data_IF_828466897206
#
_entry.id   IF_828466897206
#
_cell.length_a   1.000
_cell.length_b   1.000
_cell.length_c   1.000
_cell.angle_alpha   90.00
_cell.angle_beta   90.00
_cell.angle_gamma   90.00
#
_symmetry.space_group_name_H-M   'P 1'
#
loop_
_entity.id
_entity.type
_entity.pdbx_description
1 polymer ?
#
# COMPACT_ATOMS: atom_id res chain seq x y z
N UNK A 1 -0.88 4.96 -10.79
CA UNK A 1 -2.03 3.86 -10.67
C UNK A 1 -3.82 4.61 -10.95
N UNK A 2 -4.62 4.16 -12.05
CA UNK A 2 -5.06 5.05 -12.96
C UNK A 2 -6.55 5.51 -12.06
N UNK A 3 -6.38 5.54 -10.86
CA UNK A 3 -7.50 5.91 -9.93
C UNK A 3 -6.96 7.19 -9.93
N UNK A 4 -5.92 7.14 -9.04
CA UNK A 4 -4.96 8.19 -8.86
C UNK A 4 -5.10 9.19 -9.98
N UNK A 5 -4.82 9.21 -10.97
CA UNK A 5 -4.45 9.59 -12.16
C UNK A 5 -6.35 10.34 -12.91
N UNK A 6 -7.32 9.64 -12.37
CA UNK A 6 -8.34 10.02 -12.58
C UNK A 6 -8.94 11.42 -11.70
N UNK A 7 -8.18 11.40 -10.53
CA UNK A 7 -8.49 12.18 -9.65
C UNK A 7 -7.10 13.26 -9.77
N UNK A 8 -6.37 13.25 -10.46
CA UNK A 8 -5.62 14.38 -10.68
C UNK A 8 -4.65 14.02 -12.19
N UNK A 9 -5.61 14.61 -13.39
CA UNK A 9 -4.31 14.81 -14.53
C UNK A 9 -2.93 15.22 -14.55
N UNK A 10 -2.27 15.56 -13.76
CA UNK A 10 -1.00 16.25 -13.69
C UNK A 10 -0.45 14.74 -13.29
N UNK A 11 -0.78 13.62 -12.57
CA UNK A 11 -0.17 12.61 -12.97
C UNK A 11 0.38 11.59 -13.52
N UNK A 12 1.13 11.07 -14.06
CA UNK A 12 1.58 10.51 -15.01
C UNK A 12 1.57 8.86 -14.54
N UNK A 13 0.60 8.42 -14.88
CA UNK A 13 0.75 6.65 -15.02
C UNK A 13 2.01 5.86 -15.48
N UNK A 14 2.53 5.46 -15.18
CA UNK A 14 3.98 4.49 -15.71
C UNK A 14 3.63 2.95 -15.38
N UNK A 15 3.43 2.40 -16.71
CA UNK A 15 3.17 0.93 -17.28
C UNK A 15 4.30 -0.29 -16.88
N UNK A 16 4.32 -1.31 -16.21
CA UNK A 16 5.52 -1.99 -16.10
C UNK A 16 5.98 -2.48 -17.42
N UNK A 17 5.17 -2.30 -18.51
CA UNK A 17 5.98 -2.61 -20.04
C UNK A 17 7.47 -1.59 -20.11
N UNK A 18 6.95 -0.06 -19.91
CA UNK A 18 7.82 0.95 -20.15
C UNK A 18 8.86 0.96 -19.03
N UNK A 19 8.26 1.10 -17.90
CA UNK A 19 9.10 1.17 -16.19
C UNK A 19 8.89 0.06 -15.96
N UNK A 20 9.60 -1.40 -16.20
CA UNK A 20 10.35 -2.27 -15.18
C UNK A 20 10.84 -1.97 -13.79
N UNK A 21 10.28 -1.84 -12.80
CA UNK A 21 11.36 -1.13 -11.30
C UNK A 21 12.17 -2.20 -11.04
N UNK A 22 11.91 -3.76 -11.27
CA UNK A 22 12.85 -4.79 -11.01
C UNK A 22 14.11 -4.76 -12.11
N UNK A 23 14.15 -3.82 -13.41
CA UNK A 23 15.05 -3.37 -13.99
C UNK A 23 15.64 -2.36 -13.27
N UNK A 24 17.23 -1.91 -13.24
CA UNK A 24 18.19 -1.02 -13.10
C UNK A 24 18.04 0.16 -13.50
N UNK A 25 17.63 -0.22 -14.82
CA UNK A 25 17.51 1.15 -15.95
C UNK A 25 16.42 1.90 -15.62
N UNK A 26 15.30 0.88 -14.98
CA UNK A 26 14.44 2.51 -14.71
C UNK A 26 14.90 3.44 -14.11
N UNK A 27 16.24 3.55 -13.47
CA UNK A 27 16.51 4.95 -13.08
C UNK A 27 16.98 5.82 -13.85
N UNK A 28 17.63 5.14 -15.03
CA UNK A 28 17.96 5.73 -16.24
C UNK A 28 16.60 6.74 -16.50
N UNK A 29 15.37 5.97 -16.97
CA UNK A 29 13.98 6.47 -17.30
C UNK A 29 13.44 7.34 -16.26
N UNK A 30 14.05 7.46 -15.57
CA UNK A 30 12.80 8.21 -14.85
C UNK A 30 13.87 9.44 -14.45
N UNK A 31 15.30 9.04 -14.67
CA UNK A 31 16.16 10.75 -14.68
C UNK A 31 15.85 11.18 -16.03
N UNK A 32 15.61 10.44 -16.55
CA UNK A 32 15.39 11.73 -18.38
C UNK A 32 13.52 11.97 -18.37
N UNK A 33 12.52 11.49 -17.14
CA UNK A 33 11.33 12.26 -17.04
C UNK A 33 11.33 13.29 -15.94
N UNK A 34 12.36 12.67 -15.20
CA UNK A 34 12.58 13.85 -13.88
C UNK A 34 11.74 14.45 -13.13
N UNK A 35 10.83 13.42 -12.59
CA UNK A 35 9.59 13.90 -11.57
C UNK A 35 10.17 14.77 -10.00
N UNK A 36 9.29 15.47 -10.31
CA UNK A 36 9.22 16.00 -8.41
C UNK A 36 8.57 14.95 -7.47
N UNK A 37 7.60 14.26 -7.87
CA UNK A 37 7.21 12.95 -6.78
C UNK A 37 7.01 12.18 -7.67
N UNK A 38 7.58 10.75 -6.80
CA UNK A 38 7.51 9.18 -7.57
C UNK A 38 6.25 9.01 -6.53
N UNK A 39 5.11 8.25 -6.80
CA UNK A 39 4.30 7.57 -6.45
C UNK A 39 4.52 5.80 -6.93
N UNK A 40 5.07 5.72 -5.20
CA UNK A 40 5.44 4.35 -6.18
C UNK A 40 3.96 3.14 -5.31
N UNK A 41 2.89 2.79 -6.44
CA UNK A 41 2.01 1.71 -6.46
C UNK A 41 1.93 0.77 -6.73
N UNK A 42 2.98 -0.02 -7.12
CA UNK A 42 3.32 -1.12 -8.39
C UNK A 42 4.06 -1.95 -7.55
N UNK A 43 3.07 -3.66 -7.18
CA UNK A 43 3.89 -4.34 -6.19
C UNK A 43 3.55 -5.82 -6.87
N UNK A 44 3.61 -7.45 -6.26
CA UNK A 44 3.00 -7.95 -6.54
C UNK A 44 2.36 -8.55 -5.52
N UNK A 45 0.93 -8.36 -5.52
CA UNK A 45 -0.06 -8.35 -4.22
C UNK A 45 -0.54 -9.57 -4.28
N UNK A 46 -0.99 -10.51 -4.74
CA UNK A 46 -1.27 -11.79 -4.91
C UNK A 46 -0.33 -12.72 -3.88
N UNK A 47 -0.82 -13.03 -2.75
CA UNK A 47 -0.08 -14.05 -1.75
C UNK A 47 0.12 -15.18 -2.53
N UNK A 48 -0.98 -15.79 -3.25
CA UNK A 48 -0.66 -17.21 -3.54
C UNK A 48 0.26 -17.33 -4.95
N UNK A 49 0.08 -15.94 -5.69
CA UNK A 49 1.27 -15.85 -6.32
C UNK A 49 2.79 -15.32 -5.53
N UNK A 50 3.26 -14.64 -4.49
CA UNK A 50 4.12 -14.53 -4.19
C UNK A 50 4.79 -16.14 -3.61
N UNK A 51 3.96 -16.71 -2.63
CA UNK A 51 4.10 -17.97 -2.13
C UNK A 51 4.15 -18.82 -2.89
N UNK A 52 4.04 -19.21 -4.45
CA UNK A 52 4.80 -19.83 -5.43
C UNK A 52 5.96 -19.59 -6.28
N UNK A 53 6.00 -18.54 -6.27
CA UNK A 53 7.30 -17.72 -6.91
C UNK A 53 7.98 -16.26 -6.36
N UNK A 54 8.46 -16.68 -4.85
CA UNK A 54 9.06 -15.39 -4.14
C UNK A 54 10.16 -14.90 -4.78
N UNK A 55 10.77 -15.21 -5.66
CA UNK A 55 11.84 -14.54 -6.75
C UNK A 55 11.03 -13.31 -7.21
N UNK A 56 10.11 -13.55 -8.21
CA UNK A 56 9.24 -12.78 -8.35
C UNK A 56 9.24 -11.25 -7.48
N UNK A 57 8.40 -11.42 -6.69
CA UNK A 57 7.92 -10.49 -5.59
C UNK A 57 9.10 -10.04 -4.94
N UNK A 58 10.23 -10.28 -4.75
CA UNK A 58 11.84 -9.93 -4.11
C UNK A 58 12.11 -8.63 -5.04
N UNK A 59 12.37 -9.12 -6.61
CA UNK A 59 12.26 -8.47 -7.40
C UNK A 59 11.78 -7.07 -7.79
N UNK A 60 9.96 -7.15 -7.73
CA UNK A 60 8.84 -6.07 -7.72
C UNK A 60 9.54 -5.24 -6.33
N UNK A 61 8.87 -6.01 -5.44
CA UNK A 61 8.63 -5.47 -4.08
C UNK A 61 9.66 -5.26 -3.17
N UNK A 62 10.88 -5.66 -3.60
CA UNK A 62 11.68 -5.19 -2.49
C UNK A 62 12.97 -4.80 -3.28
N UNK A 63 13.29 -5.45 -4.14
CA UNK A 63 14.86 -4.44 -5.23
C UNK A 63 14.14 -3.48 -6.55
N UNK A 64 13.10 -3.24 -6.77
CA UNK A 64 12.23 -2.59 -7.58
C UNK A 64 12.19 -1.40 -6.75
N UNK A 65 11.72 -1.44 -5.27
CA UNK A 65 11.76 -0.11 -4.37
C UNK A 65 12.87 0.42 -4.20
N UNK A 66 13.45 -0.54 -4.03
CA UNK A 66 15.65 -0.04 -3.25
C UNK A 66 15.68 1.23 -5.16
N UNK A 67 15.54 0.11 -6.08
CA UNK A 67 15.57 1.14 -7.67
C UNK A 67 15.30 2.29 -7.48
N UNK A 68 13.90 2.55 -7.03
CA UNK A 68 13.02 3.46 -7.14
C UNK A 68 13.34 4.76 -5.55
N UNK A 69 13.78 4.60 -4.51
CA UNK A 69 14.52 4.76 -3.06
C UNK A 69 16.07 5.47 -3.91
N UNK A 70 16.51 4.59 -4.54
CA UNK A 70 18.12 5.23 -4.86
C UNK A 70 17.55 6.41 -5.87
N UNK A 71 17.03 6.42 -6.35
CA UNK A 71 16.54 7.41 -7.94
C UNK A 71 16.55 8.67 -7.08
N UNK A 72 15.31 8.55 -5.82
CA UNK A 72 14.39 9.90 -5.26
C UNK A 72 15.94 10.58 -4.03
N UNK A 73 16.82 9.48 -3.77
CA UNK A 73 18.19 10.11 -2.85
C UNK A 73 18.62 10.55 -4.07
N UNK A 74 19.47 9.90 -5.04
CA UNK A 74 19.83 10.54 -6.04
C UNK A 74 20.00 12.29 -6.60
N UNK A 75 18.80 11.97 -6.61
CA UNK A 75 17.88 13.58 -7.64
C UNK A 75 17.30 14.48 -6.70
N UNK A 76 17.44 13.81 -5.42
CA UNK A 76 16.60 14.74 -4.03
C UNK A 76 15.14 14.69 -4.17
N UNK A 77 14.24 13.37 -4.74
CA UNK A 77 13.19 13.54 -5.05
C UNK A 77 11.99 13.12 -4.01
N UNK A 78 11.06 13.62 -3.97
CA UNK A 78 9.94 12.88 -2.86
C UNK A 78 9.86 11.63 -3.43
N UNK A 79 9.49 10.35 -2.52
CA UNK A 79 8.98 9.12 -2.37
C UNK A 79 7.72 9.16 -1.61
N UNK A 80 6.62 8.74 -2.54
CA UNK A 80 5.02 8.12 -1.56
C UNK A 80 5.12 6.56 -1.66
N UNK A 81 5.10 6.07 -1.26
CA UNK A 81 5.07 4.39 -0.76
C UNK A 81 3.81 3.98 -0.38
N UNK A 82 3.02 2.91 -1.34
CA UNK A 82 1.61 2.24 -0.60
C UNK A 82 2.35 1.15 0.02
N UNK A 83 2.40 1.17 1.01
CA UNK A 83 2.71 -0.09 1.77
C UNK A 83 1.28 -0.92 2.14
N UNK A 84 1.35 -1.79 3.02
CA UNK A 84 0.30 -2.73 3.37
C UNK A 84 0.23 -2.62 4.86
N UNK A 85 -1.60 -2.91 5.80
CA UNK A 85 -1.62 -3.29 7.44
C UNK A 85 -1.25 -4.74 7.64
N UNK A 86 -0.90 -5.31 6.42
CA UNK A 86 -0.48 -6.88 6.96
C UNK A 86 1.27 -6.58 6.99
N UNK A 87 1.54 -5.85 7.75
CA UNK A 87 3.23 -5.54 8.15
C UNK A 87 2.63 -5.51 9.99
N UNK A 88 1.45 -5.35 10.22
CA UNK A 88 1.04 -6.13 11.36
C UNK A 88 1.07 -7.49 11.68
N UNK A 89 0.83 -7.66 13.08
CA UNK A 89 0.86 -9.31 13.24
C UNK A 89 -1.10 -9.77 13.31
N UNK A 90 -1.55 -8.96 13.04
CA UNK A 90 -3.42 -8.80 13.03
C UNK A 90 -4.07 -9.71 14.14
N UNK A 91 -3.01 -9.48 15.66
CA UNK A 91 -3.44 -9.92 16.63
C UNK A 91 -4.74 -8.45 17.49
N UNK A 92 -4.31 -7.43 17.96
CA UNK A 92 -5.11 -6.58 18.61
C UNK A 92 -5.59 -5.93 17.69
N UNK A 93 -5.24 -5.00 17.05
CA UNK A 93 -5.78 -4.69 16.01
C UNK A 93 -5.62 -2.77 16.59
N UNK A 94 -5.82 -1.47 16.33
CA UNK A 94 -5.92 -0.33 16.17
C UNK A 94 -4.27 0.13 16.21
N UNK A 95 -3.67 -0.50 15.41
CA UNK A 95 -2.62 -0.29 15.28
C UNK A 95 -1.86 1.14 14.97
N UNK A 96 -0.92 1.53 15.91
CA UNK A 96 0.24 3.04 15.12
C UNK A 96 0.93 2.64 14.52
N UNK A 97 1.55 3.94 13.91
CA UNK A 97 2.61 3.87 13.05
C UNK A 97 3.50 3.72 13.50
N UNK A 98 3.91 3.88 14.75
CA UNK A 98 5.29 3.31 15.84
C UNK A 98 4.96 1.81 16.68
N UNK A 99 4.07 1.36 16.01
CA UNK A 99 3.89 -0.33 16.64
C UNK A 99 4.81 -1.01 16.20
N UNK A 100 5.10 -2.01 16.98
CA UNK A 100 6.67 -2.63 16.21
C UNK A 100 5.89 -3.85 15.13
N UNK A 101 6.05 -3.85 14.13
CA UNK A 101 6.06 -5.39 13.07
C UNK A 101 6.03 -6.23 13.13
N UNK A 102 4.97 -6.87 12.72
CA UNK A 102 5.75 -8.72 12.55
C UNK A 102 4.56 -9.18 11.10
N UNK A 103 5.14 -8.90 10.10
CA UNK A 103 4.72 -9.36 9.33
C UNK A 103 3.43 -10.87 8.89
N UNK A 104 2.77 -10.53 8.73
CA UNK A 104 1.40 -11.27 8.80
C UNK A 104 1.59 -12.82 7.68
N UNK A 105 1.93 -12.38 6.82
CA UNK A 105 2.12 -13.37 5.39
C UNK A 105 3.62 -13.07 4.28
N UNK A 106 3.97 -13.71 3.40
CA UNK A 106 5.33 -13.49 2.85
C UNK A 106 5.19 -12.07 1.66
N UNK A 107 3.76 -12.10 1.09
CA UNK A 107 3.62 -10.58 0.90
C UNK A 107 3.51 -9.11 1.72
N UNK A 108 3.44 -9.14 2.86
CA UNK A 108 3.99 -8.66 3.92
C UNK A 108 4.84 -8.10 4.44
N UNK A 109 5.96 -9.25 3.97
CA UNK A 109 7.03 -9.18 4.10
C UNK A 109 7.84 -8.76 2.99
N UNK A 110 7.49 -8.60 2.04
CA UNK A 110 7.98 -8.31 1.01
C UNK A 110 7.90 -6.48 1.32
N UNK A 111 6.90 -6.18 1.09
CA UNK A 111 6.40 -5.02 1.69
C UNK A 111 7.06 -4.51 2.68
N UNK A 112 7.46 -5.16 3.58
CA UNK A 112 7.75 -4.30 4.65
C UNK A 112 9.99 -4.16 4.16
N UNK A 113 10.07 -5.24 3.30
CA UNK A 113 11.38 -5.21 2.92
C UNK A 113 11.62 -3.90 1.80
N UNK A 114 10.34 -3.37 1.25
CA UNK A 114 10.19 -2.24 0.55
C UNK A 114 10.55 -1.02 1.59
N UNK A 115 9.69 -1.11 2.67
CA UNK A 115 9.90 0.34 3.39
C UNK A 115 10.82 0.69 4.06
N UNK A 116 11.97 -0.76 4.02
CA UNK A 116 13.46 -0.54 4.59
C UNK A 116 13.96 0.60 3.69
N UNK A 117 14.05 0.38 2.80
CA UNK A 117 14.61 1.29 1.55
C UNK A 117 14.04 2.41 1.46
N UNK A 118 13.02 2.60 1.19
CA UNK A 118 11.93 3.95 1.47
C UNK A 118 12.35 5.20 2.52
N UNK A 119 12.75 4.42 3.95
CA UNK A 119 13.09 5.00 5.17
C UNK A 119 14.49 5.97 4.87
N UNK A 120 14.93 4.91 4.05
CA UNK A 120 16.61 6.18 3.50
C UNK A 120 16.53 7.00 2.69
N UNK A 121 15.07 7.56 2.06
CA UNK A 121 14.93 8.57 1.07
C UNK A 121 14.08 9.75 2.45
N UNK A 122 15.32 10.76 2.24
CA UNK A 122 14.84 11.82 3.43
C UNK A 122 13.56 12.75 3.10
N UNK A 123 12.82 12.66 2.02
CA UNK A 123 11.72 13.09 1.86
C UNK A 123 10.37 12.32 1.22
N UNK A 124 10.58 10.83 1.92
CA UNK A 124 9.09 10.01 1.73
C UNK A 124 8.10 10.14 3.03
N UNK A 125 6.92 9.28 2.20
CA UNK A 125 6.02 8.89 2.79
C UNK A 125 5.85 7.60 2.58
N UNK A 126 5.57 6.62 4.04
CA UNK A 126 4.94 5.53 3.49
C UNK A 126 3.77 5.36 4.45
N UNK A 127 2.59 5.20 3.59
CA UNK A 127 1.07 4.96 3.39
C UNK A 127 0.86 3.51 4.34
N UNK A 128 0.75 3.32 5.06
CA UNK A 128 0.20 1.51 5.82
C UNK A 128 -1.45 1.67 5.47
N UNK A 129 -1.89 1.17 4.44
CA UNK A 129 -3.29 0.69 4.03
C UNK A 129 -4.00 -0.38 3.78
N UNK A 130 -4.88 -0.24 3.49
CA UNK A 130 -5.67 -2.06 2.81
C UNK A 130 -7.06 -1.49 1.87
N UNK A 131 -7.21 -1.54 0.85
CA UNK A 131 -8.09 -1.43 -0.50
C UNK A 131 -8.36 -2.49 -1.33
N UNK A 132 -9.69 -2.55 -1.83
CA UNK A 132 -10.22 -3.58 -2.67
C UNK A 132 -10.99 -2.87 -3.72
N UNK A 133 -11.14 -3.55 -5.43
CA UNK A 133 -11.63 -3.49 -6.66
C UNK A 133 -13.15 -2.66 -6.11
N UNK A 134 -13.96 -2.23 -6.90
CA UNK A 134 -15.03 -1.33 -6.42
C UNK A 134 -16.12 -2.43 -6.51
N UNK A 135 -15.92 -3.57 -6.51
CA UNK A 135 -16.91 -4.74 -6.53
C UNK A 135 -16.29 -6.19 -5.47
N UNK A 136 -16.90 -6.68 -4.23
CA UNK A 136 -15.93 -7.95 -4.26
C UNK A 136 -15.86 -8.71 -4.67
N UNK A 137 -15.31 -9.71 -4.98
CA UNK A 137 -15.45 -10.56 -5.48
C UNK A 137 -15.68 -11.85 -5.32
N UNK A 138 -16.12 -12.25 -4.10
CA UNK A 138 -16.30 -13.35 -3.66
C UNK A 138 -17.64 -13.31 -3.20
N UNK A 139 -18.44 -14.54 -2.90
CA UNK A 139 -19.95 -14.54 -2.57
C UNK A 139 -20.12 -14.67 -0.92
N UNK A 140 -18.92 -15.21 -0.56
CA UNK A 140 -18.65 -15.06 1.03
C UNK A 140 -17.64 -14.34 1.91
N UNK A 141 -17.91 -13.76 3.02
CA UNK A 141 -16.75 -12.45 3.44
C UNK A 141 -16.75 -13.21 4.97
N UNK A 142 -15.78 -12.70 5.86
CA UNK A 142 -15.11 -13.28 6.83
C UNK A 142 -15.84 -12.35 8.08
N UNK A 143 -16.53 -12.98 8.77
CA UNK A 143 -17.39 -12.05 9.85
C UNK A 143 -15.99 -11.49 11.22
N UNK A 144 -15.20 -12.19 11.44
CA UNK A 144 -14.17 -12.28 12.35
C UNK A 144 -12.86 -12.07 11.73
N UNK A 145 -12.80 -11.22 10.66
CA UNK A 145 -11.61 -10.23 10.61
C UNK A 145 -12.18 -9.18 10.09
N UNK A 146 -11.04 -8.60 10.98
CA UNK A 146 -11.51 -6.61 11.25
C UNK A 146 -10.24 -6.05 10.71
N UNK A 147 -10.98 -4.74 9.70
CA UNK A 147 -9.70 -3.93 8.82
C UNK A 147 -10.59 -2.82 9.08
N UNK A 148 -9.54 -1.87 8.84
CA UNK A 148 -10.10 -0.35 8.46
C UNK A 148 -9.34 -0.52 6.74
N UNK A 149 -9.79 -1.55 6.17
CA UNK A 149 -9.52 -1.27 4.73
C UNK A 149 -11.11 -0.48 3.99
N UNK A 150 -11.23 -0.12 3.12
CA UNK A 150 -12.39 0.38 2.25
C UNK A 150 -12.16 -0.01 0.69
N UNK A 151 -12.93 0.46 -0.75
CA UNK A 151 -13.01 0.70 -1.65
C UNK A 151 -11.60 0.96 -2.21
N UNK A 152 -10.98 1.27 -3.53
CA UNK A 152 -10.48 2.06 -3.90
C UNK A 152 -10.28 3.25 -3.80
N UNK A 153 -11.80 3.59 -4.98
CA UNK A 153 -12.22 4.81 -4.62
C UNK A 153 -12.67 5.63 -3.45
N UNK A 154 -12.72 4.67 -2.53
CA UNK A 154 -12.60 6.10 -0.69
C UNK A 154 -11.54 6.02 -0.62
N UNK A 155 -10.39 5.36 -0.84
CA UNK A 155 -9.25 5.53 -0.08
C UNK A 155 -8.15 6.35 -1.45
N UNK A 156 -8.28 6.19 -2.29
CA UNK A 156 -7.29 6.95 -3.50
C UNK A 156 -7.36 8.61 -3.53
N UNK A 157 -8.77 8.88 -2.73
CA UNK A 157 -8.67 10.49 -2.51
C UNK A 157 -8.19 10.68 -1.23
N UNK A 158 -8.03 10.01 -0.50
CA UNK A 158 -7.29 10.15 0.70
C UNK A 158 -5.71 9.88 0.64
N UNK A 159 -5.25 9.05 -0.17
CA UNK A 159 -3.46 8.96 -0.68
C UNK A 159 -3.47 10.60 -1.38
N UNK A 160 -4.49 10.91 -2.39
CA UNK A 160 -3.65 12.01 -3.20
C UNK A 160 -3.81 13.07 -2.21
N UNK A 161 -4.33 13.74 -1.10
CA UNK A 161 -4.24 14.56 -0.06
C UNK A 161 -3.15 14.28 0.38
N UNK A 162 -2.24 13.28 1.05
CA UNK A 162 -0.88 12.98 1.59
C UNK A 162 0.37 13.05 -0.01
N UNK A 163 -0.41 12.75 -1.07
CA UNK A 163 0.56 13.16 -1.57
C UNK A 163 1.34 14.63 -2.32
N UNK A 164 -0.18 15.14 -2.42
CA UNK A 164 -0.24 16.81 -2.21
C UNK A 164 0.38 17.63 -1.31
N UNK A 165 0.60 17.11 0.07
CA UNK A 165 1.31 17.56 1.18
C UNK A 165 2.55 17.51 1.27
N UNK A 166 2.71 18.09 2.63
CA UNK A 166 4.85 17.72 2.99
C UNK A 166 4.92 16.59 3.63
N UNK A 167 3.89 16.21 4.37
CA UNK A 167 3.93 15.14 5.19
C UNK A 167 4.86 14.10 5.12
N UNK A 168 5.64 13.63 5.78
CA UNK A 168 7.12 12.75 5.97
C UNK A 168 6.56 11.38 6.97
N UNK A 169 7.47 10.17 6.88
CA UNK A 169 7.37 9.55 7.64
C UNK A 169 6.49 8.30 7.41
N UNK A 170 5.62 7.67 8.47
CA UNK A 170 4.84 6.43 8.29
C UNK A 170 3.57 6.68 8.67
N UNK A 171 2.64 6.73 7.67
CA UNK A 171 0.89 7.66 7.61
C UNK A 171 0.18 6.08 7.86
N UNK A 172 -0.94 5.96 8.48
CA UNK A 172 -2.13 5.10 8.16
C UNK A 172 -3.43 5.44 7.60
N UNK A 173 -3.50 4.99 6.38
CA UNK A 173 -4.70 5.42 5.62
C UNK A 173 -6.02 4.13 5.81
N UNK A 174 -7.16 4.73 5.95
CA UNK A 174 -8.49 3.50 5.69
C UNK A 174 -9.19 4.06 6.59
N UNK A 175 -10.82 3.88 6.55
CA UNK A 175 -11.57 4.23 7.16
C UNK A 175 -12.15 3.17 8.52
N UNK A 176 -13.06 4.14 9.44
CA UNK A 176 -13.54 2.95 10.61
C UNK A 176 -13.71 1.14 10.52
N UNK A 177 -12.73 1.11 11.36
CA UNK A 177 -12.76 -0.41 11.43
C UNK A 177 -13.74 -1.38 11.35
N UNK A 178 -13.66 -2.35 10.79
CA UNK A 178 -15.26 -2.54 10.00
C UNK A 178 -14.38 -4.39 10.03
N UNK A 179 -15.50 -5.20 9.99
CA UNK A 179 -15.02 -6.42 9.56
C UNK A 179 -15.18 -6.63 7.87
N UNK A 180 -14.46 -7.65 7.11
CA UNK A 180 -14.66 -7.86 6.01
C UNK A 180 -15.90 -8.32 5.42
N UNK A 181 -16.62 -8.99 6.15
CA UNK A 181 -17.80 -9.07 5.71
C UNK A 181 -18.96 -7.66 5.66
N UNK A 182 -18.65 -6.75 6.76
CA UNK A 182 -19.03 -5.58 6.92
C UNK A 182 -18.99 -4.35 5.68
N UNK A 183 -17.61 -4.80 5.37
CA UNK A 183 -16.99 -4.03 4.41
C UNK A 183 -17.68 -4.54 3.06
N UNK A 184 -17.66 -5.59 2.91
CA UNK A 184 -18.62 -6.33 1.76
C UNK A 184 -20.35 -5.83 1.39
N UNK A 185 -20.24 -5.99 1.93
CA UNK A 185 -21.41 -6.00 2.21
C UNK A 185 -22.15 -4.27 2.13
N UNK A 186 -21.74 -3.51 1.76
CA UNK A 186 -21.65 -1.92 1.84
C UNK A 186 -21.93 -1.84 0.12
N UNK A 187 -21.29 -2.97 -0.43
CA UNK A 187 -21.55 -3.28 -2.51
C UNK A 187 -22.37 -4.54 -2.71
N UNK A 188 -22.34 -5.23 -2.04
CA UNK A 188 -22.47 -6.70 -2.54
C UNK A 188 -22.88 -7.97 -1.22
N UNK A 189 -24.25 -8.19 -1.82
CA UNK A 189 -24.91 -9.55 -1.18
C UNK A 189 -23.67 -10.53 -1.12
N UNK A 190 -23.68 -10.73 0.29
CA UNK A 190 -22.20 -11.84 0.63
C UNK A 190 -23.33 -12.41 1.63
N UNK A 191 -22.25 -13.85 2.04
CA UNK A 191 -23.00 -14.91 2.85
C UNK A 191 -21.98 -14.34 3.95
N UNK A 192 -22.14 -14.25 5.38
CA UNK A 192 -21.12 -14.49 6.25
C UNK A 192 -20.24 -15.53 6.27
N UNK A 193 -18.81 -15.96 6.68
CA UNK A 193 -18.45 -16.86 7.09
C UNK A 193 -17.15 -16.68 8.42
N UNK A 194 -16.34 -17.82 8.65
CA UNK A 194 -15.32 -17.44 9.70
C UNK A 194 -14.14 -17.86 9.14
N UNK A 195 -13.08 -17.22 9.91
CA UNK A 195 -11.75 -17.51 9.78
C UNK A 195 -11.60 -18.79 11.32
N UNK A 196 -10.53 -19.77 11.45
CA UNK A 196 -10.81 -20.59 12.43
C UNK A 196 -9.95 -19.64 13.71
N UNK A 197 -8.85 -18.89 13.26
CA UNK A 197 -8.91 -17.89 14.60
C UNK A 197 -9.64 -16.23 13.97
N UNK A 198 -9.97 -15.17 14.95
CA UNK A 198 -10.47 -14.27 14.56
C UNK A 198 -8.98 -13.68 14.43
N UNK A 199 -9.15 -12.26 13.77
CA UNK A 199 -7.53 -11.45 13.31
C UNK A 199 -8.46 -10.00 13.38
N UNK A 200 -6.79 -9.44 13.76
CA UNK A 200 -7.52 -7.80 13.43
C UNK A 200 -6.42 -6.88 13.00
N UNK A 201 -6.94 -6.48 11.49
CA UNK A 201 -5.46 -5.46 11.44
C UNK A 201 -5.73 -3.92 10.94
N UNK A 202 -7.09 -3.51 11.84
CA UNK A 202 -7.72 -2.26 12.19
C UNK A 202 -6.16 -1.27 12.69
N UNK A 203 -6.29 0.07 11.59
CA UNK A 203 -5.67 0.85 11.81
C UNK A 203 -5.81 1.92 12.80
N UNK A 204 -4.98 2.57 13.33
CA UNK A 204 -5.48 3.67 14.35
C UNK A 204 -4.91 4.97 13.36
N UNK A 205 -6.33 5.62 12.96
CA UNK A 205 -6.11 6.74 11.89
C UNK A 205 -5.98 8.26 12.46
N UNK A 206 -5.80 8.50 13.91
CA UNK A 206 -5.55 9.55 14.20
C UNK A 206 -4.80 10.10 13.63
N UNK A 207 -3.66 10.26 13.16
CA UNK A 207 -2.56 10.49 12.78
C UNK A 207 -2.90 11.33 11.29
N UNK A 208 -3.52 10.43 10.42
CA UNK A 208 -4.05 11.22 9.09
C UNK A 208 -5.04 11.74 9.96
N UNK A 209 -5.97 11.81 10.40
CA UNK A 209 -7.43 12.68 10.72
C UNK A 209 -7.03 14.17 11.79
N UNK A 210 -5.76 13.97 12.33
CA UNK A 210 -5.34 15.19 12.72
C UNK A 210 -4.18 15.84 11.34
N UNK A 211 -4.30 15.47 10.41
CA UNK A 211 -3.58 16.27 9.18
C UNK A 211 -4.28 16.57 7.99
N UNK A 212 -5.89 15.90 8.30
CA UNK A 212 -6.41 16.23 6.63
C UNK A 212 -7.86 16.52 7.24
#
# INVERSE_FOLDING_TARGET
>A
SIHLQYLDSSLVPLSKEDYDISDKSVIDKLTDLNPDVVIHAGAVTDSNVVNRNPISAIQTNIIGTAHLAQYCIEHNKRLVYISTDYVYDGVEGNHNETDPVLPYNNYAWTKLGGECSVRLVSNHVIIRTSFGNPKFPYDVAFDNLVTSKDYVDVIAPMILKIVKSDVTGIINVGTQSKTIFEYASQRNTVLPTKLPTPMNFSLNLNRYEQLF
#
